data_IF_708762588748
#
_entry.id   IF_708762588748
#
_cell.length_a   1.000
_cell.length_b   1.000
_cell.length_c   1.000
_cell.angle_alpha   90.00
_cell.angle_beta   90.00
_cell.angle_gamma   90.00
#
_symmetry.space_group_name_H-M   'P 1'
#
loop_
_entity.id
_entity.type
_entity.pdbx_description
1 polymer ?
#
# COMPACT_ATOMS: atom_id res chain seq x y z
N UNK A 1 5.83 10.39 19.93
CA UNK A 1 6.60 10.01 18.91
C UNK A 1 7.40 9.09 18.48
N UNK A 2 6.92 7.96 18.56
CA UNK A 2 7.65 6.00 18.45
C UNK A 2 6.82 5.86 17.20
N UNK A 3 5.31 5.88 17.16
CA UNK A 3 4.29 4.68 16.20
C UNK A 3 4.69 5.47 15.07
N UNK A 4 5.07 7.16 14.42
CA UNK A 4 4.82 7.65 13.53
C UNK A 4 6.26 7.13 12.79
N UNK A 5 7.39 7.05 13.25
CA UNK A 5 8.59 6.41 12.79
C UNK A 5 8.32 5.23 12.05
N UNK A 6 7.76 4.41 13.87
CA UNK A 6 7.33 2.54 13.06
C UNK A 6 6.51 3.09 11.76
N UNK A 7 5.57 3.26 11.85
CA UNK A 7 4.64 3.45 10.72
C UNK A 7 5.58 3.68 9.40
N UNK A 8 6.34 4.84 8.92
CA UNK A 8 6.71 5.39 7.96
C UNK A 8 7.75 4.65 7.37
N UNK A 9 8.40 3.49 8.83
CA UNK A 9 9.54 3.08 7.93
C UNK A 9 9.21 1.26 7.31
N UNK A 10 7.71 1.16 7.84
CA UNK A 10 6.87 -0.21 7.43
C UNK A 10 6.53 0.05 5.88
N UNK A 11 6.04 1.35 5.53
CA UNK A 11 5.56 1.86 4.11
C UNK A 11 6.76 1.81 3.32
N UNK A 12 8.03 2.43 3.73
CA UNK A 12 8.95 2.34 2.84
C UNK A 12 9.42 0.68 2.83
N UNK A 13 9.05 -0.02 3.39
CA UNK A 13 9.93 -1.82 3.34
C UNK A 13 8.82 -2.09 2.36
N UNK A 14 7.46 -1.56 2.49
CA UNK A 14 5.96 -2.26 1.32
C UNK A 14 6.60 -1.66 0.03
N UNK A 15 6.77 -0.15 -0.41
CA UNK A 15 7.52 0.41 -1.69
C UNK A 15 8.39 -0.51 -2.50
N UNK A 16 9.81 -1.51 -1.50
CA UNK A 16 10.97 -1.81 -1.70
C UNK A 16 10.25 -3.23 -2.46
N UNK A 17 9.28 -4.19 -1.02
CA UNK A 17 9.10 -5.12 -2.18
C UNK A 17 8.19 -5.05 -3.00
N UNK A 18 6.94 -3.93 -2.92
CA UNK A 18 6.58 -3.73 -4.60
C UNK A 18 7.75 -3.91 -5.75
N UNK A 19 8.88 -2.69 -5.80
CA UNK A 19 9.65 -2.74 -6.67
C UNK A 19 10.63 -3.75 -6.98
N UNK A 20 11.11 -4.47 -5.99
CA UNK A 20 11.36 -6.09 -6.24
C UNK A 20 10.32 -7.41 -6.85
N UNK A 21 9.35 -7.01 -6.58
CA UNK A 21 8.29 -7.94 -7.12
C UNK A 21 8.28 -7.69 -8.46
N UNK A 22 7.72 -6.21 -8.89
CA UNK A 22 7.77 -6.38 -10.02
C UNK A 22 9.28 -6.34 -10.82
N UNK A 23 10.42 -6.28 -10.44
CA UNK A 23 11.83 -6.54 -11.45
C UNK A 23 11.36 -8.12 -10.91
N UNK A 24 11.31 -8.96 -9.97
CA UNK A 24 11.08 -10.29 -10.50
C UNK A 24 10.02 -11.09 -11.40
N UNK A 25 9.00 -9.94 -11.70
CA UNK A 25 7.97 -10.66 -12.90
C UNK A 25 8.67 -9.90 -13.77
N UNK A 26 9.56 -9.21 -14.50
CA UNK A 26 9.89 -8.91 -15.60
C UNK A 26 10.85 -9.55 -15.86
N UNK A 27 12.05 -10.62 -14.68
CA UNK A 27 13.05 -11.04 -15.09
C UNK A 27 12.15 -12.71 -15.30
N UNK A 28 11.49 -12.91 -14.47
CA UNK A 28 10.50 -14.35 -15.04
C UNK A 28 9.53 -14.58 -16.35
N UNK A 29 9.02 -13.16 -16.73
CA UNK A 29 8.31 -13.49 -17.64
C UNK A 29 8.73 -12.60 -18.92
N UNK A 30 9.60 -11.75 -19.39
CA UNK A 30 9.66 -10.49 -19.79
C UNK A 30 8.64 -9.50 -20.12
N UNK A 31 8.29 -9.48 -19.09
CA UNK A 31 6.82 -8.64 -19.20
C UNK A 31 6.80 -7.68 -18.04
N UNK A 32 6.24 -6.63 -17.61
CA UNK A 32 6.19 -5.33 -16.66
C UNK A 32 4.94 -5.95 -15.78
N UNK A 33 4.22 -5.90 -15.08
CA UNK A 33 2.52 -6.25 -14.28
C UNK A 33 1.88 -5.28 -14.76
N UNK A 34 0.71 -5.52 -16.39
CA UNK A 34 0.46 -4.15 -17.02
C UNK A 34 -1.52 -4.09 -16.29
N UNK A 35 -1.63 -5.04 -14.55
CA UNK A 35 -3.21 -4.66 -14.59
C UNK A 35 -2.57 -3.45 -13.08
N UNK A 36 -3.44 -2.45 -13.43
CA UNK A 36 -3.72 -1.69 -11.93
C UNK A 36 -3.28 -2.17 -10.84
N UNK A 37 -2.67 -2.08 -9.81
CA UNK A 37 -2.71 -3.17 -8.82
C UNK A 37 -4.13 -2.43 -8.12
N UNK A 38 -4.66 -4.00 -7.42
CA UNK A 38 -5.94 -3.35 -6.53
C UNK A 38 -5.94 -3.02 -5.22
N UNK A 39 -6.72 -1.65 -5.65
CA UNK A 39 -6.45 -0.80 -4.79
C UNK A 39 -7.17 -1.44 -2.96
N UNK A 40 -7.00 -2.53 -2.47
CA UNK A 40 -7.73 -2.71 -1.23
C UNK A 40 -7.42 -1.64 0.28
N UNK A 41 -7.12 -0.81 -0.08
CA UNK A 41 -7.00 0.45 0.76
C UNK A 41 -8.53 0.93 1.02
N UNK A 42 -8.74 0.66 2.04
CA UNK A 42 -10.35 1.17 2.27
C UNK A 42 -10.64 2.33 3.59
N UNK A 43 -9.39 3.04 3.75
CA UNK A 43 -9.17 3.65 4.70
C UNK A 43 -9.56 5.50 4.55
N UNK A 44 -9.85 5.45 2.86
CA UNK A 44 -10.20 6.81 2.48
C UNK A 44 -11.00 6.47 2.19
N UNK A 45 -11.99 5.49 2.61
CA UNK A 45 -13.80 5.18 2.13
C UNK A 45 -14.80 5.41 3.53
N UNK A 46 -13.44 5.40 4.64
CA UNK A 46 -14.23 5.05 5.74
C UNK A 46 -15.25 6.33 6.36
N UNK A 47 -15.97 6.72 5.56
CA UNK A 47 -17.21 7.74 6.48
C UNK A 47 -17.23 7.71 7.87
N UNK A 48 -16.38 8.69 8.75
CA UNK A 48 -16.41 8.72 9.86
C UNK A 48 -17.60 9.35 9.91
N UNK A 49 -19.28 8.66 10.07
CA UNK A 49 -20.04 9.28 10.47
C UNK A 49 -20.25 9.56 11.70
N UNK A 50 -20.31 10.96 12.49
CA UNK A 50 -19.75 11.58 13.73
C UNK A 50 -21.14 11.12 13.88
N UNK A 51 -21.63 10.60 15.00
CA UNK A 51 -23.03 10.28 15.14
C UNK A 51 -22.77 11.39 16.37
N UNK A 52 -23.99 12.17 16.04
CA UNK A 52 -24.23 13.19 16.93
C UNK A 52 -24.90 12.87 18.34
N UNK A 53 -23.66 13.43 19.01
CA UNK A 53 -24.41 13.13 20.73
C UNK A 53 -25.08 14.74 20.86
N UNK A 54 -26.28 14.34 21.17
CA UNK A 54 -27.51 15.22 21.69
C UNK A 54 -26.78 15.59 22.96
#
# INVERSE_FOLDING_TARGET
>A
MHLHFIAKNIERVGDYVTSIAEQAIYVATGEYPSEERPKVDTTSLTKVDSESAS
#
